data_IF_115074449879
#
_entry.id   IF_115074449879
#
_cell.length_a   1.000
_cell.length_b   1.000
_cell.length_c   1.000
_cell.angle_alpha   90.00
_cell.angle_beta   90.00
_cell.angle_gamma   90.00
#
_symmetry.space_group_name_H-M   'P 1'
#
loop_
_entity.id
_entity.type
_entity.pdbx_description
1 polymer ?
#
# COMPACT_ATOMS: atom_id res chain seq x y z
N UNK A 1 15.44 9.99 27.80
CA UNK A 1 16.08 11.64 27.29
C UNK A 1 16.53 12.05 28.12
N UNK A 2 17.22 13.59 28.12
CA UNK A 2 17.93 13.98 29.26
C UNK A 2 16.90 14.58 30.77
N UNK A 3 17.43 13.39 31.81
CA UNK A 3 16.92 13.68 32.94
C UNK A 3 16.02 15.06 33.15
N UNK A 4 16.64 16.55 32.44
CA UNK A 4 16.10 17.63 33.11
C UNK A 4 14.77 17.98 32.34
N UNK A 5 14.54 17.15 31.01
CA UNK A 5 13.37 17.47 30.33
C UNK A 5 12.23 16.47 30.86
N UNK A 6 12.50 15.32 30.83
CA UNK A 6 11.85 14.01 31.78
C UNK A 6 10.87 14.63 32.93
N UNK A 7 12.05 15.19 33.81
CA UNK A 7 11.57 15.48 34.89
C UNK A 7 10.52 17.01 34.98
N UNK A 8 10.53 17.63 33.87
CA UNK A 8 9.68 18.91 33.83
C UNK A 8 8.16 18.46 33.22
N UNK A 9 8.64 17.24 32.24
CA UNK A 9 7.22 16.43 31.09
C UNK A 9 6.48 15.61 32.30
N UNK A 10 7.41 14.61 33.31
CA UNK A 10 6.58 13.92 34.62
C UNK A 10 5.58 15.24 35.25
N UNK A 11 5.70 16.58 35.42
CA UNK A 11 4.78 17.58 36.02
C UNK A 11 4.21 18.33 35.39
N UNK A 12 4.10 17.98 34.16
CA UNK A 12 2.71 18.66 33.33
C UNK A 12 1.77 17.96 33.76
N UNK A 13 0.45 18.54 33.81
CA UNK A 13 -0.96 17.89 33.66
C UNK A 13 -1.19 17.15 32.40
N UNK A 14 -0.56 17.66 30.86
CA UNK A 14 -1.37 17.13 29.56
C UNK A 14 -0.41 16.30 29.35
N UNK A 15 0.69 15.79 30.56
CA UNK A 15 0.90 14.07 29.85
C UNK A 15 -0.05 13.47 30.69
N UNK A 16 -0.73 13.24 31.46
CA UNK A 16 -1.99 12.71 31.51
C UNK A 16 -3.02 12.14 30.30
N UNK A 17 -3.18 13.59 29.62
CA UNK A 17 -4.18 13.57 28.53
C UNK A 17 -3.16 13.01 27.01
N UNK A 18 -2.07 12.78 27.37
CA UNK A 18 -1.21 12.18 26.08
C UNK A 18 -0.37 10.74 26.41
N UNK A 19 -1.40 10.18 27.63
CA UNK A 19 -1.10 9.18 28.09
C UNK A 19 -1.50 7.93 27.16
N UNK A 20 -0.29 6.45 26.66
CA UNK A 20 -0.46 5.83 25.84
C UNK A 20 -1.11 4.50 26.93
N UNK A 21 -1.91 3.85 26.54
CA UNK A 21 -2.59 2.37 27.62
C UNK A 21 -1.37 1.42 27.40
N UNK A 22 -1.86 0.30 28.23
CA UNK A 22 -1.19 -0.59 28.46
C UNK A 22 -0.66 -1.41 27.07
N UNK A 23 -1.96 -1.74 26.16
CA UNK A 23 -1.72 -2.90 25.16
C UNK A 23 -1.10 -1.66 23.89
N UNK A 24 -1.32 -0.72 23.79
CA UNK A 24 -0.44 0.39 23.26
C UNK A 24 1.04 0.35 23.34
N UNK A 25 1.27 0.20 24.65
CA UNK A 25 2.89 -0.11 24.99
C UNK A 25 3.11 -1.18 25.30
N UNK A 26 2.44 -2.37 25.03
CA UNK A 26 3.06 -3.68 24.80
C UNK A 26 3.13 -3.90 23.25
N UNK A 27 2.29 -3.53 22.66
CA UNK A 27 2.22 -3.51 21.26
C UNK A 27 3.66 -3.09 20.93
N UNK A 28 3.98 -1.90 21.00
CA UNK A 28 5.34 -1.13 20.46
C UNK A 28 6.53 -2.28 21.17
N UNK A 29 6.51 -2.32 21.86
CA UNK A 29 7.53 -3.31 22.75
C UNK A 29 7.92 -4.95 21.87
N UNK A 30 7.01 -5.45 21.88
CA UNK A 30 7.05 -6.36 20.42
C UNK A 30 7.41 -6.43 19.09
N UNK A 31 6.92 -4.47 18.80
CA UNK A 31 7.34 -4.57 17.19
C UNK A 31 8.79 -3.86 17.66
N UNK A 32 9.40 -3.15 18.68
CA UNK A 32 10.79 -2.77 18.86
C UNK A 32 11.67 -4.18 19.05
N UNK A 33 10.85 -5.44 19.47
CA UNK A 33 11.74 -6.87 19.54
C UNK A 33 11.79 -6.73 17.87
N UNK A 34 11.69 -6.79 17.01
CA UNK A 34 11.46 -7.06 15.72
C UNK A 34 12.35 -6.32 15.20
N UNK A 35 13.14 -5.29 15.61
CA UNK A 35 13.92 -4.57 15.43
C UNK A 35 15.05 -4.63 15.75
N UNK A 36 15.26 -5.63 16.31
CA UNK A 36 16.65 -5.96 17.00
C UNK A 36 17.55 -6.79 16.05
N UNK A 37 16.46 -7.66 15.02
CA UNK A 37 17.75 -8.33 13.72
C UNK A 37 16.87 -8.02 12.54
N UNK A 38 17.64 -7.20 11.66
CA UNK A 38 17.13 -5.97 10.26
C UNK A 38 16.53 -6.80 9.59
N UNK A 39 16.71 -8.45 9.54
CA UNK A 39 16.33 -9.38 8.87
C UNK A 39 15.10 -9.83 9.09
N UNK A 40 15.14 -10.15 10.26
CA UNK A 40 12.99 -10.43 11.21
C UNK A 40 12.60 -9.28 10.60
N UNK A 41 12.85 -7.89 10.71
CA UNK A 41 12.19 -6.97 11.07
C UNK A 41 11.80 -6.86 9.25
N UNK A 42 12.56 -6.62 8.58
CA UNK A 42 11.98 -6.56 6.96
C UNK A 42 11.03 -7.67 7.24
N UNK A 43 11.36 -8.82 7.82
CA UNK A 43 10.16 -9.89 7.26
C UNK A 43 8.73 -9.47 7.42
N UNK A 44 8.73 -9.44 9.14
CA UNK A 44 7.83 -9.54 9.72
C UNK A 44 7.05 -8.48 10.18
N UNK A 45 7.87 -6.98 9.81
CA UNK A 45 6.76 -5.64 10.10
C UNK A 45 6.37 -5.45 8.31
N UNK A 46 4.83 -5.61 7.91
CA UNK A 46 4.42 -5.55 6.65
C UNK A 46 5.12 -4.55 6.36
N UNK A 47 4.73 -2.97 6.82
CA UNK A 47 5.31 -1.58 6.10
C UNK A 47 6.64 -1.81 5.53
N UNK A 48 7.81 -2.39 6.32
CA UNK A 48 8.99 -2.55 5.96
C UNK A 48 9.02 -3.49 4.65
N UNK A 49 8.47 -4.95 5.23
CA UNK A 49 8.61 -5.50 3.86
C UNK A 49 8.37 -4.99 2.04
N UNK A 50 7.40 -4.61 2.39
CA UNK A 50 7.04 -3.31 1.09
C UNK A 50 7.75 -2.28 0.70
N UNK A 51 8.02 -2.03 1.57
CA UNK A 51 9.53 -0.77 1.27
C UNK A 51 10.28 -1.12 0.66
N UNK A 52 10.86 -2.04 1.44
CA UNK A 52 12.14 -3.30 0.74
C UNK A 52 12.10 -3.93 -0.17
N UNK A 53 10.42 -4.37 -0.76
CA UNK A 53 9.94 -5.04 -1.78
C UNK A 53 11.20 -4.93 -3.26
N UNK A 54 11.99 -5.72 -3.63
CA UNK A 54 13.06 -5.70 -4.96
C UNK A 54 11.68 -5.21 -6.18
N UNK A 55 12.37 -4.20 -6.89
CA UNK A 55 11.43 -3.82 -8.70
C UNK A 55 11.33 -5.12 -8.96
N UNK A 56 12.29 -5.90 -9.12
CA UNK A 56 11.99 -7.20 -10.18
C UNK A 56 10.57 -8.12 -9.81
N UNK A 57 10.87 -8.13 -8.65
CA UNK A 57 9.75 -9.05 -7.98
C UNK A 57 8.41 -8.21 -8.17
N UNK A 58 8.25 -6.62 -8.04
CA UNK A 58 6.71 -6.34 -8.14
C UNK A 58 6.40 -5.93 -9.43
N UNK A 59 7.28 -5.85 -10.60
CA UNK A 59 7.59 -6.22 -11.84
C UNK A 59 6.91 -7.54 -12.46
N UNK A 60 7.06 -8.44 -11.92
CA UNK A 60 6.88 -9.74 -12.08
C UNK A 60 5.34 -9.84 -11.68
N UNK A 61 4.64 -9.54 -10.17
CA UNK A 61 3.33 -9.24 -10.02
C UNK A 61 2.80 -8.32 -10.95
N UNK A 62 3.71 -7.11 -11.37
CA UNK A 62 2.15 -6.30 -12.19
C UNK A 62 2.20 -6.97 -13.48
N UNK A 63 3.44 -7.71 -14.26
CA UNK A 63 2.79 -8.55 -15.07
C UNK A 63 1.90 -10.12 -15.35
N UNK A 64 1.86 -10.64 -13.96
CA UNK A 64 0.98 -11.07 -13.31
C UNK A 64 -0.21 -11.22 -13.69
N UNK A 65 -0.83 -9.71 -13.03
CA UNK A 65 -2.26 -9.45 -13.22
C UNK A 65 -2.27 -8.78 -14.81
N UNK A 66 -1.59 -8.39 -15.38
CA UNK A 66 -1.45 -7.95 -16.45
C UNK A 66 -2.17 -9.09 -17.78
N UNK A 67 -1.42 -10.36 -17.85
CA UNK A 67 -1.70 -11.37 -18.54
C UNK A 67 -2.95 -11.92 -17.76
N UNK A 68 -3.22 -11.88 -16.48
CA UNK A 68 -4.93 -12.44 -16.09
C UNK A 68 -6.31 -11.42 -16.80
N UNK A 69 -5.71 -10.57 -16.93
CA UNK A 69 -6.68 -9.66 -17.96
C UNK A 69 -6.47 -8.73 -19.02
N UNK A 70 -5.22 -9.45 -20.01
CA UNK A 70 -5.41 -8.73 -21.05
C UNK A 70 -6.70 -9.29 -21.94
N UNK A 71 -7.36 -10.25 -21.55
CA UNK A 71 -8.35 -10.25 -22.45
C UNK A 71 -9.90 -9.45 -22.60
N UNK A 72 -9.26 -8.63 -21.35
CA UNK A 72 -10.27 -7.39 -21.54
C UNK A 72 -9.86 -6.18 -22.54
N UNK A 73 -8.79 -6.38 -22.84
CA UNK A 73 -8.79 -5.23 -24.36
C UNK A 73 -9.94 -4.47 -25.20
N UNK A 74 -10.82 -5.23 -25.30
CA UNK A 74 -11.98 -4.75 -26.11
C UNK A 74 -12.83 -3.34 -25.25
N UNK A 75 -12.09 -3.87 -23.95
CA UNK A 75 -13.64 -2.78 -22.68
C UNK A 75 -12.38 -2.00 -21.78
N UNK A 76 -11.40 -2.07 -21.93
CA UNK A 76 -10.34 -1.18 -21.71
C UNK A 76 -8.88 -0.93 -21.97
N UNK A 77 -7.99 0.25 -22.11
CA UNK A 77 -6.92 -0.36 -22.52
C UNK A 77 -5.55 -0.49 -21.64
N UNK A 78 -5.07 -0.85 -21.29
CA UNK A 78 -4.09 -1.75 -19.90
C UNK A 78 -2.97 -1.85 -20.04
N UNK A 79 -1.69 -1.34 -19.56
CA UNK A 79 -0.71 -1.56 -19.51
C UNK A 79 0.18 -1.66 -17.95
N UNK A 80 1.60 -1.93 -18.23
CA UNK A 80 2.37 -2.14 -17.17
C UNK A 80 3.20 -1.17 -16.87
N UNK A 81 3.26 -0.05 -16.17
CA UNK A 81 3.98 1.47 -16.35
C UNK A 81 4.84 1.78 -15.47
N UNK A 82 6.16 2.12 -15.46
CA UNK A 82 6.73 2.85 -14.15
C UNK A 82 6.31 3.80 -13.23
N UNK A 83 6.45 3.54 -12.26
CA UNK A 83 5.50 4.27 -11.58
C UNK A 83 6.73 4.67 -10.11
N UNK A 84 6.03 5.38 -9.45
CA UNK A 84 6.49 6.40 -7.49
C UNK A 84 5.20 5.62 -6.79
N UNK A 85 6.41 4.89 -6.04
CA UNK A 85 4.97 4.64 -4.43
C UNK A 85 5.73 5.98 -3.58
N UNK A 86 4.60 6.14 -2.46
CA UNK A 86 4.89 7.16 -1.44
C UNK A 86 4.82 6.65 -0.21
N UNK A 87 5.66 6.87 0.75
CA UNK A 87 5.58 6.17 2.18
C UNK A 87 4.71 6.93 2.95
N UNK A 88 3.19 7.69 2.91
CA UNK A 88 2.42 8.55 3.69
C UNK A 88 3.36 10.03 3.91
N UNK A 89 2.33 10.83 4.16
CA UNK A 89 2.81 12.09 4.46
C UNK A 89 3.51 12.53 5.83
N UNK A 90 3.23 11.58 6.94
CA UNK A 90 3.89 11.41 8.37
C UNK A 90 5.40 11.20 8.52
N UNK A 91 5.96 9.87 7.88
CA UNK A 91 7.15 9.50 7.92
C UNK A 91 8.49 10.09 7.14
N UNK A 92 8.11 10.22 5.86
CA UNK A 92 8.63 10.47 4.40
C UNK A 92 8.69 10.86 3.26
N UNK A 93 7.51 12.12 3.38
CA UNK A 93 7.07 12.71 2.96
C UNK A 93 7.56 12.96 1.42
N UNK A 94 8.80 13.30 1.17
CA UNK A 94 9.47 13.55 0.04
C UNK A 94 10.36 12.42 -0.52
N UNK A 95 9.95 11.46 0.07
CA UNK A 95 10.31 9.91 -0.57
C UNK A 95 9.76 9.26 -1.56
N UNK A 96 10.11 9.06 -2.58
CA UNK A 96 9.49 9.03 -3.59
C UNK A 96 10.08 7.25 -4.44
N UNK A 97 9.65 6.10 -3.41
CA UNK A 97 10.29 4.49 -4.18
C UNK A 97 9.73 4.05 -5.73
N UNK A 98 11.16 3.68 -6.55
CA UNK A 98 10.33 3.27 -7.96
C UNK A 98 9.46 2.05 -7.75
N UNK A 99 8.74 2.23 -8.49
CA UNK A 99 7.54 1.07 -8.62
C UNK A 99 7.03 0.50 -10.24
N UNK A 100 6.23 -0.70 -10.04
CA UNK A 100 5.65 -0.67 -11.54
C UNK A 100 3.88 -0.80 -10.84
N UNK A 101 3.42 -0.02 -11.61
CA UNK A 101 1.74 -0.26 -11.77
C UNK A 101 1.41 -0.74 -13.03
N UNK A 102 -0.18 -1.30 -12.93
CA UNK A 102 -0.92 -1.56 -13.80
C UNK A 102 -1.95 -0.24 -14.31
N UNK A 103 -1.84 -0.16 -15.07
CA UNK A 103 -2.72 1.16 -15.15
C UNK A 103 -4.12 0.61 -16.51
N UNK A 104 -5.22 1.36 -16.07
CA UNK A 104 -6.13 1.09 -16.56
C UNK A 104 -7.07 2.11 -17.15
N UNK A 105 -7.75 2.64 -18.26
CA UNK A 105 -7.91 2.93 -18.84
C UNK A 105 -9.28 2.56 -19.36
N UNK A 106 -10.60 2.99 -19.19
CA UNK A 106 -12.05 1.73 -19.10
C UNK A 106 -12.71 2.51 -20.52
N UNK A 107 -13.15 1.75 -21.56
CA UNK A 107 -13.52 2.25 -22.48
C UNK A 107 -15.18 2.71 -22.50
N UNK A 108 -15.87 2.13 -21.80
CA UNK A 108 -17.43 1.88 -21.46
C UNK A 108 -17.81 2.33 -20.19
N UNK A 109 -17.31 2.47 -19.11
CA UNK A 109 -17.42 3.62 -17.84
C UNK A 109 -16.33 4.53 -17.77
N UNK A 110 -16.92 5.16 -16.87
CA UNK A 110 -15.84 6.32 -16.73
C UNK A 110 -14.50 6.17 -15.38
N UNK A 111 -13.63 6.11 -15.32
CA UNK A 111 -12.16 5.80 -14.52
C UNK A 111 -12.72 6.17 -13.01
N UNK A 112 -13.66 6.69 -12.86
CA UNK A 112 -14.15 7.49 -11.12
C UNK A 112 -15.36 6.03 -10.82
N UNK A 113 -15.68 5.91 -11.97
CA UNK A 113 -16.69 4.90 -11.55
C UNK A 113 -16.29 2.92 -11.45
N UNK A 114 -15.21 2.97 -12.42
CA UNK A 114 -14.23 1.84 -11.90
C UNK A 114 -13.72 1.57 -10.45
N UNK A 115 -12.91 3.20 -10.26
CA UNK A 115 -12.43 2.66 -8.92
C UNK A 115 -13.70 2.83 -7.93
N UNK A 116 -14.87 3.76 -7.72
CA UNK A 116 -15.78 3.34 -7.09
C UNK A 116 -16.20 1.97 -6.78
N UNK A 117 -16.27 1.48 -7.96
CA UNK A 117 -17.00 -0.03 -7.83
C UNK A 117 -15.56 -1.20 -7.34
N UNK A 118 -14.39 -1.02 -7.58
CA UNK A 118 -13.67 -1.43 -6.95
C UNK A 118 -13.42 -1.21 -5.10
N UNK A 119 -13.63 -0.07 -4.64
CA UNK A 119 -13.27 0.34 -3.53
C UNK A 119 -14.45 -0.84 -2.78
N UNK A 120 -16.15 -0.85 -3.74
CA UNK A 120 -16.74 -1.01 -3.30
C UNK A 120 -16.99 -2.42 -2.65
N UNK A 121 -18.32 -2.87 -1.91
CA UNK A 121 -18.04 -4.63 -1.56
C UNK A 121 -17.16 -5.34 -1.31
N UNK A 122 -17.08 -6.96 -1.23
CA UNK A 122 -15.88 -7.62 -0.47
C UNK A 122 -14.40 -7.74 -1.22
N UNK A 123 -13.82 -7.45 -0.81
CA UNK A 123 -12.23 -7.15 -0.81
C UNK A 123 -12.48 -5.82 -1.56
N UNK A 124 -11.99 -4.85 -0.63
CA UNK A 124 -12.00 -3.27 -1.63
C UNK A 124 -10.94 -3.12 -2.08
N UNK A 125 -10.60 -2.75 -3.16
CA UNK A 125 -9.24 -2.25 -3.57
C UNK A 125 -9.31 -0.54 -3.97
N UNK A 126 -8.51 -0.09 -3.94
CA UNK A 126 -7.64 1.16 -3.34
C UNK A 126 -7.38 1.75 -4.48
N UNK A 127 -6.93 2.02 -5.94
CA UNK A 127 -6.34 2.47 -6.65
C UNK A 127 -6.20 3.83 -6.55
N UNK A 128 -5.60 5.25 -7.37
CA UNK A 128 -5.24 6.43 -7.72
C UNK A 128 -5.74 6.77 -8.87
N UNK A 129 -6.28 8.07 -9.11
CA UNK A 129 -7.02 8.23 -10.37
C UNK A 129 -5.30 9.31 -10.75
N UNK A 130 -4.88 9.39 -12.26
CA UNK A 130 -4.20 10.01 -12.69
C UNK A 130 -4.36 10.38 -14.08
N UNK A 131 -4.56 11.39 -14.87
CA UNK A 131 -4.45 11.07 -16.69
C UNK A 131 -5.71 10.57 -17.03
N UNK A 132 -6.77 10.50 -16.63
CA UNK A 132 -8.00 9.57 -16.88
C UNK A 132 -8.01 8.06 -16.83
N UNK A 133 -6.64 7.49 -16.48
CA UNK A 133 -6.09 6.54 -15.83
C UNK A 133 -6.36 5.78 -14.40
N UNK A 134 -6.72 4.97 -14.10
CA UNK A 134 -7.07 4.12 -12.82
C UNK A 134 -5.36 3.69 -12.31
N UNK A 135 -4.93 4.00 -11.83
CA UNK A 135 -3.30 3.36 -11.31
C UNK A 135 -3.43 2.05 -9.96
N UNK A 136 -2.89 1.16 -10.29
CA UNK A 136 -2.67 0.11 -9.29
C UNK A 136 -1.16 0.16 -8.97
N UNK A 137 -1.02 0.49 -8.25
CA UNK A 137 0.43 0.71 -7.65
C UNK A 137 0.48 -1.32 -7.14
N UNK A 138 1.71 -1.66 -7.76
CA UNK A 138 2.20 -3.19 -7.27
C UNK A 138 2.91 -3.92 -6.45
N UNK A 139 3.50 -2.61 -5.86
CA UNK A 139 4.25 -2.78 -4.31
C UNK A 139 3.06 -3.61 -3.41
N UNK A 140 1.95 -2.93 -3.72
CA UNK A 140 1.21 -2.81 -1.93
C UNK A 140 0.36 -3.82 -2.32
N UNK A 141 0.22 -4.83 -3.52
CA UNK A 141 -0.70 -6.28 -3.56
C UNK A 141 0.53 -6.87 -3.76
N UNK A 142 -0.27 -7.76 -2.72
CA UNK A 142 0.66 -8.84 -2.28
C UNK A 142 0.13 -10.41 -3.35
N UNK A 143 1.03 -11.44 -3.36
CA UNK A 143 1.13 -12.79 -4.87
C UNK A 143 -0.32 -12.94 -4.39
N UNK A 144 -0.61 -13.12 -3.28
CA UNK A 144 -1.97 -14.49 -2.85
C UNK A 144 -3.37 -13.15 -3.35
N UNK A 145 -3.18 -11.84 -3.29
CA UNK A 145 -3.95 -11.36 -3.58
C UNK A 145 -4.23 -10.88 -5.51
N UNK A 146 -3.32 -11.32 -6.41
CA UNK A 146 -3.81 -11.02 -7.73
C UNK A 146 -4.49 -11.80 -8.03
N UNK A 147 -5.38 -13.26 -7.96
CA UNK A 147 -5.76 -13.64 -8.65
C UNK A 147 -7.33 -12.80 -7.88
N UNK A 148 -7.67 -12.57 -7.03
CA UNK A 148 -8.52 -12.01 -6.42
C UNK A 148 -9.03 -10.59 -7.09
N UNK A 149 -7.55 -9.64 -7.26
CA UNK A 149 -7.61 -8.56 -7.67
C UNK A 149 -8.42 -8.68 -9.93
N UNK A 150 -8.09 -9.93 -10.65
CA UNK A 150 -7.87 -9.77 -11.65
C UNK A 150 -8.99 -10.17 -11.77
N UNK A 151 -9.76 -11.50 -10.99
CA UNK A 151 -11.61 -11.48 -10.57
C UNK A 151 -12.30 -10.70 -10.84
N UNK A 152 -12.00 -9.49 -9.95
CA UNK A 152 -12.32 -8.64 -9.44
C UNK A 152 -13.00 -7.39 -10.38
N UNK A 153 -11.79 -7.29 -11.19
CA UNK A 153 -11.79 -5.95 -12.42
C UNK A 153 -12.25 -7.09 -13.30
N UNK A 154 -11.97 -8.29 -13.82
CA UNK A 154 -13.30 -9.01 -14.91
C UNK A 154 -14.74 -8.95 -14.51
N UNK A 155 -14.46 -9.04 -13.49
CA UNK A 155 -16.29 -9.07 -12.87
C UNK A 155 -17.17 -7.19 -13.43
N UNK A 156 -16.17 -6.12 -12.91
CA UNK A 156 -16.55 -5.04 -12.97
C UNK A 156 -16.46 -4.53 -14.49
N UNK A 157 -15.92 -4.80 -15.18
CA UNK A 157 -15.34 -4.22 -16.81
C UNK A 157 -15.91 -5.08 -17.67
N UNK A 158 -16.45 -6.38 -17.37
CA UNK A 158 -17.56 -6.93 -18.59
C UNK A 158 -18.68 -6.59 -18.31
#
# INVERSE_FOLDING_TARGET
>A
GKKKYIDKMKKNPLTRAFRIDKFTATILEMIFHEYLNEEDAIKNIPVLSLITKDLKEIEKNANALFNKIENLENVADINVEDTFSQIGGGSLPAERIKSKSVTIMPKNISTQSLEAKLRAGKNPVVGRISEEKLILDMRTVLEDEIDILAQKLIDILK
#
